data_IF_622922033712
#
_entry.id   IF_622922033712
#
_cell.length_a   1.000
_cell.length_b   1.000
_cell.length_c   1.000
_cell.angle_alpha   90.00
_cell.angle_beta   90.00
_cell.angle_gamma   90.00
#
_symmetry.space_group_name_H-M   'P 1'
#
loop_
_entity.id
_entity.type
_entity.pdbx_description
1 polymer ?
#
# COMPACT_ATOMS: atom_id res chain seq x y z
N UNK A 1 3.34 20.37 11.03
CA UNK A 1 3.51 19.48 10.04
C UNK A 1 4.74 19.53 10.18
N UNK A 2 5.33 18.03 10.58
CA UNK A 2 6.72 17.80 10.74
C UNK A 2 8.22 18.51 10.24
N UNK A 3 8.13 18.89 8.99
CA UNK A 3 9.18 19.44 8.23
C UNK A 3 9.59 18.20 7.55
N UNK A 4 9.17 17.03 7.74
CA UNK A 4 10.21 16.07 7.23
C UNK A 4 9.00 15.57 6.02
N UNK A 5 9.53 15.71 4.80
CA UNK A 5 8.92 14.70 3.49
C UNK A 5 9.63 13.79 3.04
N UNK A 6 9.52 12.60 3.11
CA UNK A 6 9.16 11.49 2.43
C UNK A 6 8.98 11.30 0.47
N UNK A 7 9.39 11.05 -0.51
CA UNK A 7 9.15 10.91 -1.92
C UNK A 7 9.61 9.39 -1.50
N UNK A 8 8.17 9.14 -2.66
CA UNK A 8 8.35 7.58 -2.60
C UNK A 8 8.19 6.74 -4.07
N UNK A 9 9.20 6.44 -4.84
CA UNK A 9 8.95 5.47 -6.08
C UNK A 9 9.27 4.17 -5.93
N UNK A 10 8.67 3.47 -6.57
CA UNK A 10 8.64 1.98 -7.26
C UNK A 10 10.23 1.62 -6.95
N UNK A 11 11.59 2.27 -6.56
CA UNK A 11 12.23 1.73 -6.46
C UNK A 11 12.06 1.80 -5.14
N UNK A 12 11.25 1.81 -3.78
CA UNK A 12 11.42 1.46 -2.36
C UNK A 12 10.80 0.47 -2.02
N UNK A 13 10.39 -0.40 -3.30
CA UNK A 13 9.51 -1.87 -2.80
C UNK A 13 10.52 -2.77 -3.83
N UNK A 14 11.92 -2.74 -4.04
CA UNK A 14 13.11 -3.22 -4.91
C UNK A 14 13.74 -3.92 -3.34
N UNK A 15 13.24 -3.65 -2.01
CA UNK A 15 14.00 -4.31 -0.85
C UNK A 15 13.15 -5.45 -0.63
N UNK A 16 12.13 -5.78 -1.18
CA UNK A 16 10.90 -6.74 -1.28
C UNK A 16 11.42 -7.77 -2.27
N UNK A 17 11.32 -9.16 -1.60
CA UNK A 17 11.22 -10.53 -2.55
C UNK A 17 10.03 -11.18 -1.83
N UNK A 18 9.17 -11.61 -3.00
CA UNK A 18 8.40 -12.72 -2.95
C UNK A 18 8.43 -14.35 -2.25
N UNK A 19 7.74 -15.17 -2.71
CA UNK A 19 8.25 -16.56 -2.64
C UNK A 19 9.12 -17.18 -3.53
N UNK A 20 9.19 -16.74 -4.22
CA UNK A 20 9.64 -16.92 -5.94
C UNK A 20 11.34 -16.07 -6.02
N UNK A 21 11.64 -15.57 -4.81
CA UNK A 21 12.56 -14.19 -4.71
C UNK A 21 12.90 -13.58 -5.81
N UNK A 22 11.22 -13.24 -6.38
CA UNK A 22 10.96 -12.16 -7.36
C UNK A 22 10.83 -10.75 -6.76
N UNK A 23 11.01 -9.52 -6.61
CA UNK A 23 10.98 -8.01 -6.70
C UNK A 23 9.94 -7.66 -7.16
N UNK A 24 9.06 -6.70 -6.68
CA UNK A 24 8.20 -5.81 -7.46
C UNK A 24 8.42 -5.36 -8.64
N UNK A 25 7.77 -5.47 -9.56
CA UNK A 25 8.07 -4.65 -10.93
C UNK A 25 8.17 -3.43 -10.88
N UNK A 26 9.64 -3.20 -11.62
CA UNK A 26 9.35 -1.37 -12.14
C UNK A 26 8.16 -1.32 -13.71
N UNK A 27 8.34 -0.39 -13.92
CA UNK A 27 7.45 0.01 -15.40
C UNK A 27 8.40 -0.74 -16.32
N UNK A 28 9.29 -0.71 -16.64
CA UNK A 28 9.82 -1.71 -17.74
C UNK A 28 10.11 -3.03 -17.60
N UNK A 29 9.82 -3.57 -16.50
CA UNK A 29 9.71 -5.16 -16.23
C UNK A 29 8.77 -5.34 -16.07
N UNK A 30 7.66 -5.20 -15.72
CA UNK A 30 6.22 -5.88 -15.20
C UNK A 30 5.94 -7.19 -15.94
N UNK A 31 6.35 -7.25 -17.13
CA UNK A 31 5.66 -8.58 -18.18
C UNK A 31 6.75 -9.45 -17.74
N UNK A 32 8.08 -8.97 -18.03
CA UNK A 32 8.99 -9.88 -17.23
C UNK A 32 8.98 -10.68 -16.22
N UNK A 33 8.72 -9.85 -14.89
CA UNK A 33 8.47 -10.43 -13.16
C UNK A 33 6.89 -11.27 -13.75
N UNK A 34 6.26 -10.44 -14.51
CA UNK A 34 4.61 -11.56 -14.56
C UNK A 34 4.66 -13.28 -15.07
N UNK A 35 5.33 -12.44 -16.28
CA UNK A 35 5.79 -14.38 -17.00
C UNK A 35 6.34 -15.01 -16.23
N UNK A 36 7.28 -14.72 -15.56
CA UNK A 36 7.65 -15.90 -14.77
C UNK A 36 7.21 -16.54 -13.91
N UNK A 37 5.78 -15.94 -12.98
CA UNK A 37 4.87 -16.38 -12.16
C UNK A 37 4.05 -17.61 -13.02
N UNK A 38 4.18 -18.77 -12.20
CA UNK A 38 3.18 -19.92 -12.81
C UNK A 38 1.76 -19.60 -12.87
N UNK A 39 1.44 -18.62 -12.00
CA UNK A 39 -0.04 -18.04 -12.48
C UNK A 39 -0.28 -17.29 -13.82
N UNK A 40 0.22 -16.61 -13.54
CA UNK A 40 0.71 -15.79 -15.13
C UNK A 40 1.03 -16.58 -16.56
N UNK A 41 1.67 -17.50 -16.15
CA UNK A 41 1.98 -18.11 -17.55
C UNK A 41 0.69 -19.47 -17.93
N UNK A 42 0.16 -19.67 -17.03
CA UNK A 42 -1.23 -20.30 -17.44
C UNK A 42 -1.75 -20.13 -18.36
N UNK A 43 -2.72 -21.04 -19.23
CA UNK A 43 -3.46 -21.29 -20.11
C UNK A 43 -5.10 -20.20 -19.47
N UNK A 44 -5.52 -20.63 -18.69
CA UNK A 44 -6.40 -19.76 -18.48
C UNK A 44 -6.26 -18.53 -18.31
N UNK A 45 -5.66 -18.21 -17.89
CA UNK A 45 -4.82 -17.03 -17.46
C UNK A 45 -4.78 -15.93 -18.57
N UNK A 46 -3.61 -16.48 -19.41
CA UNK A 46 -3.31 -16.14 -20.95
C UNK A 46 -4.22 -16.09 -21.84
N UNK A 47 -5.30 -16.77 -21.52
CA UNK A 47 -6.47 -16.42 -22.47
C UNK A 47 -6.98 -15.13 -21.94
N UNK A 48 -7.57 -14.50 -20.80
CA UNK A 48 -8.15 -13.51 -20.99
C UNK A 48 -7.28 -12.37 -20.65
N UNK A 49 -6.27 -12.10 -20.78
CA UNK A 49 -5.35 -11.19 -20.98
C UNK A 49 -4.65 -11.63 -22.52
N UNK A 50 -5.23 -12.08 -23.43
CA UNK A 50 -4.34 -12.51 -24.74
C UNK A 50 -4.89 -11.48 -25.93
N UNK A 51 -5.75 -10.53 -25.86
CA UNK A 51 -6.22 -9.17 -26.30
C UNK A 51 -5.15 -8.68 -25.97
N UNK A 52 -4.28 -8.16 -24.91
CA UNK A 52 -3.39 -7.21 -24.86
C UNK A 52 -1.92 -7.93 -25.50
N UNK A 53 -1.88 -9.00 -25.11
CA UNK A 53 -0.88 -9.66 -25.83
C UNK A 53 -0.69 -9.52 -27.94
N UNK A 54 -1.86 -9.63 -28.22
CA UNK A 54 -2.27 -9.04 -29.70
C UNK A 54 -2.17 -8.20 -30.09
N UNK A 55 -2.29 -7.21 -29.30
CA UNK A 55 -2.42 -5.71 -29.59
C UNK A 55 -0.57 -5.37 -29.30
N UNK A 56 0.00 -5.91 -27.74
CA UNK A 56 1.48 -5.42 -28.11
C UNK A 56 2.43 -6.67 -29.36
N UNK A 57 1.81 -7.45 -29.56
CA UNK A 57 3.01 -8.09 -31.17
C UNK A 57 2.11 -7.38 -32.17
N UNK A 58 0.77 -6.95 -32.42
CA UNK A 58 0.75 -6.29 -33.88
C UNK A 58 1.67 -4.54 -33.54
N UNK A 59 1.94 -3.97 -32.75
CA UNK A 59 2.33 -2.73 -32.79
C UNK A 59 4.14 -2.74 -32.49
N UNK A 60 4.76 -3.46 -31.68
CA UNK A 60 5.97 -3.77 -31.10
C UNK A 60 6.67 -5.06 -31.86
N UNK A 61 5.73 -5.94 -32.63
CA UNK A 61 6.43 -7.14 -32.88
C UNK A 61 7.09 -7.89 -31.85
N UNK A 62 6.20 -8.38 -30.36
CA UNK A 62 7.25 -8.84 -29.72
C UNK A 62 5.98 -9.71 -29.14
N UNK A 63 6.20 -11.42 -29.25
CA UNK A 63 5.63 -12.32 -28.49
C UNK A 63 5.53 -12.23 -27.08
N UNK A 64 4.42 -12.72 -26.63
CA UNK A 64 4.75 -13.42 -25.04
C UNK A 64 6.10 -13.92 -24.80
N UNK A 65 6.50 -14.61 -25.35
CA UNK A 65 8.27 -15.50 -25.15
C UNK A 65 9.02 -14.60 -25.06
N UNK A 66 9.18 -13.08 -26.23
CA UNK A 66 9.64 -11.88 -25.94
C UNK A 66 9.59 -11.34 -24.92
N UNK A 67 8.70 -10.74 -24.31
CA UNK A 67 7.85 -10.05 -23.13
C UNK A 67 8.53 -10.90 -21.90
N UNK A 68 8.77 -11.72 -21.69
CA UNK A 68 9.06 -12.63 -20.50
C UNK A 68 10.46 -12.57 -20.33
N UNK A 69 11.21 -12.12 -21.64
CA UNK A 69 12.72 -12.37 -22.11
C UNK A 69 13.44 -11.10 -22.18
N UNK A 70 12.26 -9.78 -22.40
CA UNK A 70 13.08 -8.56 -23.01
C UNK A 70 12.16 -7.60 -22.15
N UNK A 71 12.93 -6.24 -21.72
CA UNK A 71 12.41 -5.09 -21.07
C UNK A 71 11.44 -4.54 -22.07
N UNK A 72 9.88 -4.09 -21.32
CA UNK A 72 8.70 -3.53 -22.43
C UNK A 72 8.32 -2.17 -21.34
N UNK A 73 8.24 -0.95 -22.09
CA UNK A 73 8.16 0.16 -21.63
C UNK A 73 6.71 0.15 -21.77
N UNK A 74 5.91 0.25 -20.37
CA UNK A 74 4.52 0.01 -20.34
C UNK A 74 3.87 1.63 -20.81
N UNK A 75 4.89 2.51 -20.46
CA UNK A 75 4.57 3.75 -20.63
C UNK A 75 4.20 4.59 -22.17
N UNK A 76 4.79 3.60 -23.00
CA UNK A 76 4.68 3.93 -24.37
C UNK A 76 3.08 3.00 -24.71
N UNK A 77 2.95 2.09 -24.10
CA UNK A 77 2.15 1.01 -24.42
C UNK A 77 0.17 1.43 -23.99
N UNK A 78 0.56 2.15 -23.06
CA UNK A 78 -0.47 3.07 -22.24
C UNK A 78 -0.39 4.20 -22.95
N UNK A 79 0.31 4.87 -23.56
CA UNK A 79 0.36 6.42 -24.33
C UNK A 79 -0.26 6.08 -25.73
N UNK A 80 0.10 4.74 -26.35
CA UNK A 80 -0.34 4.98 -27.69
C UNK A 80 -1.62 4.21 -27.72
N UNK A 81 -2.31 3.70 -26.54
CA UNK A 81 -3.36 3.23 -26.20
C UNK A 81 -4.28 4.56 -26.03
N UNK A 82 -4.12 5.38 -25.33
CA UNK A 82 -4.54 6.66 -25.47
C UNK A 82 -4.90 7.36 -26.31
N UNK A 83 -3.99 7.90 -27.55
CA UNK A 83 -4.05 8.13 -28.25
C UNK A 83 -4.53 7.88 -29.56
N UNK A 84 -4.64 6.24 -30.04
CA UNK A 84 -5.77 5.48 -30.77
C UNK A 84 -7.33 6.07 -30.51
N UNK A 85 -7.36 5.64 -28.19
CA UNK A 85 -8.31 5.76 -28.30
C UNK A 85 -9.11 7.51 -28.51
N UNK A 86 -8.30 8.40 -28.10
CA UNK A 86 -8.90 9.62 -28.92
C UNK A 86 -8.82 10.08 -29.59
N UNK A 87 -8.31 9.45 -30.72
CA UNK A 87 -8.81 8.97 -32.70
C UNK A 87 -9.88 8.62 -32.77
N UNK A 88 -9.89 7.20 -32.14
CA UNK A 88 -11.26 6.38 -32.57
C UNK A 88 -12.68 7.06 -31.76
N UNK A 89 -12.29 7.57 -30.88
CA UNK A 89 -13.78 8.11 -29.98
C UNK A 89 -14.95 9.17 -30.96
N UNK A 90 -13.82 9.53 -32.10
CA UNK A 90 -14.73 10.59 -32.87
C UNK A 90 -15.27 9.99 -34.06
N UNK A 91 -14.17 8.82 -34.55
CA UNK A 91 -14.53 8.02 -35.79
C UNK A 91 -15.46 6.72 -35.65
N UNK A 92 -14.71 5.89 -35.07
CA UNK A 92 -15.19 4.33 -34.93
C UNK A 92 -15.56 4.26 -33.76
N UNK A 93 -16.72 3.62 -33.23
CA UNK A 93 -17.05 3.64 -32.14
C UNK A 93 -16.35 1.87 -31.54
N UNK A 94 -16.57 1.01 -32.57
CA UNK A 94 -16.56 -0.05 -32.12
C UNK A 94 -15.23 -0.54 -31.92
N UNK A 95 -13.92 0.41 -32.60
CA UNK A 95 -12.67 0.11 -32.21
C UNK A 95 -12.48 1.19 -30.73
N UNK A 96 -12.76 2.10 -30.71
CA UNK A 96 -13.10 2.96 -29.25
C UNK A 96 -13.31 1.53 -28.32
N UNK A 97 -14.57 1.00 -28.28
CA UNK A 97 -14.78 0.04 -27.45
C UNK A 97 -13.82 -0.88 -27.34
N UNK A 98 -12.92 -1.76 -28.31
CA UNK A 98 -11.70 -2.42 -28.23
C UNK A 98 -10.59 -1.94 -27.65
N UNK A 99 -10.51 -0.78 -28.10
CA UNK A 99 -9.02 0.19 -27.35
C UNK A 99 -9.57 0.37 -25.94
N UNK A 100 -10.69 0.74 -25.12
CA UNK A 100 -11.18 0.45 -23.80
C UNK A 100 -10.87 -0.31 -23.19
N UNK A 101 -11.14 -1.88 -23.83
CA UNK A 101 -11.46 -2.92 -23.14
C UNK A 101 -9.90 -3.97 -23.10
N UNK A 102 -9.32 -2.98 -23.94
CA UNK A 102 -7.28 -3.71 -23.99
C UNK A 102 -6.65 -3.13 -22.95
N UNK A 103 -7.18 -1.85 -22.85
CA UNK A 103 -6.66 -0.65 -21.69
C UNK A 103 -7.00 -1.13 -20.48
N UNK A 104 -8.36 -1.80 -20.51
CA UNK A 104 -8.98 -1.68 -18.75
C UNK A 104 -8.51 -3.07 -18.69
N UNK A 105 -8.27 -4.55 -19.50
CA UNK A 105 -7.01 -5.58 -19.66
C UNK A 105 -5.65 -5.62 -18.64
N UNK A 106 -5.22 -4.50 -19.60
CA UNK A 106 -3.92 -4.37 -19.10
C UNK A 106 -3.89 -3.70 -17.84
N UNK A 107 -4.61 -2.76 -17.42
CA UNK A 107 -4.81 -1.63 -16.26
C UNK A 107 -4.79 -2.85 -15.16
N UNK A 108 -5.85 -3.90 -15.03
CA UNK A 108 -6.01 -4.58 -14.23
C UNK A 108 -5.26 -6.04 -14.03
N UNK A 109 -4.42 -6.24 -15.14
CA UNK A 109 -3.00 -7.11 -15.25
C UNK A 109 -2.27 -6.40 -14.21
N UNK A 110 -1.92 -5.20 -14.37
CA UNK A 110 -0.90 -4.19 -13.56
C UNK A 110 -1.01 -4.24 -12.37
N UNK A 111 -2.32 -3.72 -11.76
CA UNK A 111 -2.81 -3.88 -10.94
C UNK A 111 -3.02 -5.32 -9.97
N UNK A 112 -3.28 -6.62 -10.50
CA UNK A 112 -3.19 -7.90 -9.70
C UNK A 112 -1.65 -8.26 -9.48
N UNK A 113 -0.66 -7.81 -10.73
CA UNK A 113 0.63 -8.17 -10.55
C UNK A 113 1.34 -7.51 -9.70
N UNK A 114 0.72 -6.06 -9.31
CA UNK A 114 0.99 -5.52 -8.21
C UNK A 114 0.43 -6.29 -6.79
N UNK A 115 -0.24 -6.14 -6.49
CA UNK A 115 -1.48 -6.87 -5.25
C UNK A 115 -0.79 -8.26 -4.92
N UNK A 116 -0.22 -9.07 -6.06
CA UNK A 116 0.32 -10.41 -5.57
C UNK A 116 1.63 -10.16 -4.12
N UNK A 117 2.49 -8.79 -4.84
CA UNK A 117 3.93 -8.79 -4.06
C UNK A 117 3.53 -7.77 -2.41
N UNK A 118 2.08 -7.26 -2.00
CA UNK A 118 1.76 -6.74 -0.78
C UNK A 118 1.73 -7.38 0.30
N UNK A 119 1.63 -8.86 0.24
CA UNK A 119 1.91 -9.94 1.39
C UNK A 119 3.44 -10.46 1.36
N UNK A 120 4.28 -10.05 0.25
CA UNK A 120 5.65 -9.93 0.29
C UNK A 120 6.39 -8.67 1.38
N UNK A 121 5.54 -7.74 1.39
CA UNK A 121 6.27 -6.60 1.85
C UNK A 121 6.31 -6.85 3.68
N UNK A 122 6.07 -7.81 4.55
CA UNK A 122 6.35 -7.84 6.02
C UNK A 122 8.30 -8.67 5.76
N UNK A 123 8.73 -8.06 5.42
CA UNK A 123 10.79 -8.43 5.47
C UNK A 123 10.91 -7.45 6.47
N UNK A 124 12.03 -7.68 7.08
CA UNK A 124 12.79 -7.00 8.49
C UNK A 124 12.84 -5.70 7.97
N UNK A 125 13.72 -5.56 6.54
CA UNK A 125 14.26 -3.83 6.11
C UNK A 125 12.96 -3.27 6.30
N UNK A 126 11.69 -3.60 5.53
CA UNK A 126 10.58 -2.77 5.08
C UNK A 126 10.00 -2.83 6.43
N UNK A 127 10.04 -3.44 7.55
CA UNK A 127 9.19 -3.15 8.46
C UNK A 127 10.32 -2.32 9.51
N UNK A 128 11.01 -2.11 9.39
CA UNK A 128 12.28 -1.08 9.76
C UNK A 128 11.99 0.37 9.61
N UNK A 129 11.69 0.23 8.47
CA UNK A 129 11.54 1.05 7.31
C UNK A 129 9.93 1.81 7.91
N UNK A 130 8.97 0.65 7.67
CA UNK A 130 7.63 1.48 8.96
C UNK A 130 8.07 2.01 9.74
N UNK A 131 9.20 1.43 10.83
CA UNK A 131 9.28 2.07 12.28
C UNK A 131 9.85 3.60 12.38
N UNK A 132 10.62 3.56 10.50
CA UNK A 132 11.42 5.26 10.76
C UNK A 132 10.13 6.00 10.38
N UNK A 133 8.59 5.67 9.88
CA UNK A 133 8.49 6.58 9.32
C UNK A 133 7.08 6.90 10.31
N UNK A 134 6.64 5.78 11.54
CA UNK A 134 6.15 5.85 12.30
C UNK A 134 6.26 6.84 13.30
N UNK A 135 7.77 6.36 13.81
CA UNK A 135 8.07 7.42 14.53
C UNK A 135 8.57 8.87 14.10
N UNK A 136 9.04 9.61 12.47
CA UNK A 136 9.51 10.43 12.54
C UNK A 136 8.07 11.53 11.89
N UNK A 137 6.73 10.71 11.80
CA UNK A 137 5.62 11.19 11.33
C UNK A 137 5.49 11.71 10.41
N UNK A 138 6.39 11.68 8.98
CA UNK A 138 6.73 12.26 7.73
C UNK A 138 5.01 12.21 7.20
N UNK A 139 5.20 13.63 6.52
CA UNK A 139 4.43 13.41 5.14
C UNK A 139 5.27 12.63 3.68
N UNK A 140 4.15 11.74 3.17
CA UNK A 140 4.79 10.97 2.64
C UNK A 140 4.16 11.52 1.31
N UNK A 141 4.73 11.18 -0.20
CA UNK A 141 4.31 11.66 -1.50
C UNK A 141 5.27 10.18 -1.79
N UNK A 142 3.98 9.49 -2.29
CA UNK A 142 4.18 8.39 -3.20
C UNK A 142 3.84 8.47 -4.67
N UNK A 143 4.34 7.98 -5.82
CA UNK A 143 3.90 7.48 -6.76
C UNK A 143 3.20 6.02 -7.40
N UNK A 144 3.51 5.25 -6.01
CA UNK A 144 3.04 3.68 -6.27
C UNK A 144 1.89 3.51 -5.93
N UNK A 145 1.24 2.86 -6.68
CA UNK A 145 -0.04 2.36 -6.51
C UNK A 145 -0.83 1.29 -5.60
N UNK A 146 0.59 0.31 -5.50
CA UNK A 146 0.38 -0.63 -4.17
C UNK A 146 0.42 -0.12 -2.75
N UNK A 147 0.07 -0.73 -1.49
CA UNK A 147 -0.30 -0.20 -0.25
C UNK A 147 0.39 -1.22 0.32
N UNK A 148 1.77 -1.12 -0.17
CA UNK A 148 3.03 -1.55 0.87
C UNK A 148 3.17 -0.38 2.09
N UNK A 149 3.39 0.41 1.33
CA UNK A 149 3.56 1.82 2.27
C UNK A 149 2.88 1.56 3.80
N UNK A 150 1.76 1.61 3.36
CA UNK A 150 0.37 1.76 4.16
C UNK A 150 0.49 0.33 5.22
N UNK A 151 0.74 -1.11 4.45
CA UNK A 151 0.90 -2.55 5.26
C UNK A 151 1.64 -1.92 6.29
N UNK A 152 3.34 -1.72 5.99
CA UNK A 152 4.10 -1.60 6.52
C UNK A 152 4.26 -0.44 7.95
N UNK A 153 3.44 0.47 7.53
CA UNK A 153 2.97 1.41 8.92
C UNK A 153 2.12 1.08 9.69
N UNK A 154 1.39 0.03 9.32
CA UNK A 154 0.19 -0.25 10.05
C UNK A 154 0.82 -1.47 11.36
N UNK A 155 1.36 -2.10 10.30
CA UNK A 155 3.02 -3.11 11.02
C UNK A 155 3.37 -2.73 12.22
N UNK A 156 4.20 -1.96 11.49
CA UNK A 156 4.93 -1.47 12.35
C UNK A 156 4.35 -0.22 13.48
N UNK A 157 3.41 0.26 13.80
CA UNK A 157 2.26 0.92 14.47
C UNK A 157 2.29 0.02 15.61
N UNK A 158 2.27 -1.23 15.60
CA UNK A 158 1.78 -2.27 16.50
C UNK A 158 -0.01 -2.64 16.94
N UNK A 159 -0.53 -3.76 17.44
CA UNK A 159 -1.55 -3.86 17.49
C UNK A 159 -2.44 -3.17 18.32
N UNK A 160 -3.25 -2.89 18.26
CA UNK A 160 -4.44 -2.14 18.90
C UNK A 160 -4.99 -3.58 20.09
N UNK A 161 -4.33 -2.87 21.56
CA UNK A 161 -5.18 -4.07 22.21
C UNK A 161 -6.36 -3.84 23.02
N UNK A 162 -7.47 -2.60 22.43
CA UNK A 162 -8.49 -1.98 22.93
C UNK A 162 -9.57 -2.59 22.33
N UNK A 163 -9.27 -4.18 21.71
CA UNK A 163 -10.57 -4.90 21.42
C UNK A 163 -12.37 -4.47 21.98
N UNK A 164 -13.08 -3.56 20.75
CA UNK A 164 -14.66 -3.98 21.42
C UNK A 164 -15.57 -4.67 21.64
N UNK A 165 -15.90 -4.65 22.76
CA UNK A 165 -17.15 -5.40 22.82
C UNK A 165 -17.63 -6.25 22.02
N UNK A 166 -18.54 -5.85 21.33
CA UNK A 166 -18.90 -6.57 19.96
C UNK A 166 -18.62 -7.89 19.48
N UNK A 167 -17.08 -7.70 19.53
CA UNK A 167 -16.01 -8.69 19.19
C UNK A 167 -15.69 -10.02 19.93
N UNK A 168 -16.16 -9.79 21.04
CA UNK A 168 -16.36 -11.09 22.38
C UNK A 168 -17.82 -11.56 22.10
N UNK A 169 -18.54 -11.54 21.76
CA UNK A 169 -20.01 -11.48 21.67
C UNK A 169 -20.10 -12.24 20.42
N UNK A 170 -20.04 -13.45 20.18
CA UNK A 170 -19.84 -14.36 19.18
C UNK A 170 -21.08 -14.73 18.28
N UNK A 171 -22.13 -13.84 17.83
CA UNK A 171 -22.81 -13.83 17.45
C UNK A 171 -22.90 -12.88 15.83
N UNK A 172 -22.03 -13.61 14.95
CA UNK A 172 -22.22 -12.92 13.72
C UNK A 172 -23.07 -12.68 12.69
N UNK A 173 -24.22 -11.99 13.03
CA UNK A 173 -25.29 -11.79 11.77
C UNK A 173 -24.68 -10.89 11.12
N UNK A 174 -25.08 -11.15 9.99
CA UNK A 174 -25.09 -10.29 8.46
C UNK A 174 -25.61 -8.85 8.96
N UNK A 175 -26.90 -8.32 9.10
CA UNK A 175 -27.79 -8.11 9.27
C UNK A 175 -27.57 -6.62 10.40
N UNK A 176 -26.72 -6.56 11.35
CA UNK A 176 -26.63 -5.17 12.24
C UNK A 176 -25.64 -4.39 11.76
N UNK A 177 -26.45 -3.12 11.94
CA UNK A 177 -25.79 -1.79 11.74
C UNK A 177 -24.52 -1.89 12.21
N UNK A 178 -23.26 -1.39 11.86
CA UNK A 178 -21.92 -1.33 12.87
C UNK A 178 -22.41 -0.55 13.93
N UNK A 179 -21.51 -0.97 14.88
CA UNK A 179 -21.97 0.01 16.10
C UNK A 179 -20.79 1.35 16.11
N UNK A 180 -20.96 2.55 16.94
CA UNK A 180 -20.33 3.42 16.97
C UNK A 180 -18.91 3.19 17.39
N UNK A 181 -19.24 2.35 18.16
CA UNK A 181 -17.54 2.06 18.53
C UNK A 181 -16.85 0.96 18.02
N UNK A 182 -17.49 0.30 17.12
CA UNK A 182 -16.54 -0.10 15.81
C UNK A 182 -15.81 0.80 14.63
N UNK A 183 -16.74 1.94 14.77
CA UNK A 183 -16.16 2.70 12.99
C UNK A 183 -14.88 3.25 14.09
N UNK A 184 -14.30 3.66 14.86
CA UNK A 184 -12.66 4.06 15.18
C UNK A 184 -11.84 3.17 15.58
N UNK A 185 -12.19 1.83 15.66
CA UNK A 185 -11.73 0.15 16.02
C UNK A 185 -10.76 0.16 14.59
N UNK A 186 -9.38 0.25 14.30
CA UNK A 186 -8.43 -0.47 14.00
C UNK A 186 -7.82 -1.70 14.55
N UNK A 187 -7.54 -3.07 13.82
CA UNK A 187 -6.56 -4.00 14.54
C UNK A 187 -4.77 -3.20 14.46
N UNK A 188 -4.50 -2.37 14.09
CA UNK A 188 -3.43 -1.24 13.97
C UNK A 188 -3.49 0.03 14.46
N UNK A 189 -2.36 0.37 15.29
CA UNK A 189 -2.58 1.56 16.04
C UNK A 189 -2.56 2.97 15.18
N UNK A 190 -2.21 2.27 13.67
CA UNK A 190 -2.39 2.96 12.68
C UNK A 190 -3.41 3.07 12.03
N UNK A 191 -4.55 3.65 11.49
CA UNK A 191 -6.17 3.14 10.94
C UNK A 191 -5.81 3.76 9.16
N UNK A 192 -5.83 2.68 8.54
CA UNK A 192 -5.34 3.39 6.89
C UNK A 192 -6.47 4.16 6.19
N UNK A 193 -8.09 3.83 6.69
CA UNK A 193 -8.83 5.04 6.26
C UNK A 193 -8.60 6.59 6.63
N UNK A 194 -7.89 7.23 7.67
CA UNK A 194 -7.34 8.38 8.21
C UNK A 194 -5.95 8.55 7.38
N UNK A 195 -5.08 7.50 7.21
CA UNK A 195 -3.81 7.57 6.21
C UNK A 195 -3.80 9.02 5.05
N UNK A 196 -4.88 9.39 4.21
CA UNK A 196 -4.30 9.32 3.07
C UNK A 196 -4.71 11.08 2.96
N UNK A 197 -5.52 11.76 3.91
CA UNK A 197 -5.15 13.08 3.99
C UNK A 197 -6.43 13.72 3.40
N UNK A 198 -7.58 12.99 2.63
CA UNK A 198 -8.78 12.71 1.90
C UNK A 198 -9.68 12.14 2.60
N UNK A 199 -10.75 12.27 2.11
CA UNK A 199 -11.97 11.29 2.66
C UNK A 199 -12.11 10.57 1.51
N UNK A 200 -13.22 9.00 1.67
CA UNK A 200 -14.00 8.50 0.61
C UNK A 200 -15.24 8.67 1.48
N UNK A 201 -16.49 8.62 0.43
CA UNK A 201 -17.72 8.17 0.20
C UNK A 201 -18.00 6.94 1.21
N UNK A 202 -17.28 5.83 0.85
CA UNK A 202 -17.76 4.87 1.42
C UNK A 202 -16.06 4.11 2.10
N UNK A 203 -16.34 3.63 3.19
CA UNK A 203 -14.90 3.08 4.07
C UNK A 203 -15.28 1.64 4.32
N UNK A 204 -14.39 0.79 3.55
CA UNK A 204 -14.13 -0.51 4.33
C UNK A 204 -13.57 -0.43 5.78
N UNK A 205 -13.97 -1.27 6.79
CA UNK A 205 -13.26 -1.19 7.80
C UNK A 205 -12.79 -2.35 8.11
N UNK A 206 -10.86 -1.86 8.54
CA UNK A 206 -10.08 -2.71 8.62
C UNK A 206 -9.61 -3.40 9.64
N UNK A 207 -11.05 -4.28 9.79
CA UNK A 207 -11.27 -5.45 11.01
C UNK A 207 -11.07 -6.78 10.80
N UNK A 208 -10.27 -7.28 11.58
CA UNK A 208 -10.51 -9.23 11.26
C UNK A 208 -11.37 -9.23 11.20
N UNK A 209 -11.89 -10.81 10.53
CA UNK A 209 -13.02 -11.28 10.09
C UNK A 209 -13.68 -11.03 8.94
N UNK A 210 -14.99 -11.03 8.30
CA UNK A 210 -15.66 -10.56 7.66
C UNK A 210 -15.63 -8.85 7.50
N UNK A 211 -15.08 -8.42 6.00
CA UNK A 211 -15.04 -7.16 5.59
C UNK A 211 -16.53 -6.05 5.61
N UNK A 212 -16.54 -5.16 6.59
CA UNK A 212 -17.78 -4.44 6.47
C UNK A 212 -17.25 -2.85 5.89
N UNK A 213 -18.34 -2.59 5.57
CA UNK A 213 -18.70 -1.53 4.98
C UNK A 213 -19.34 -0.20 5.21
N UNK A 214 -18.75 1.21 5.43
CA UNK A 214 -19.71 2.03 6.20
C UNK A 214 -19.91 2.97 4.99
N UNK A 215 -20.70 3.59 5.43
CA UNK A 215 -20.92 5.23 4.52
C UNK A 215 -19.62 6.60 5.02
N UNK A 216 -19.27 7.18 4.35
CA UNK A 216 -17.94 7.65 4.85
C UNK A 216 -18.15 8.86 5.44
N UNK A 217 -19.64 9.78 5.61
CA UNK A 217 -19.66 10.64 6.55
C UNK A 217 -20.16 10.09 7.98
N UNK A 218 -20.57 9.13 7.74
CA UNK A 218 -20.90 8.09 9.40
C UNK A 218 -19.41 8.34 9.81
N UNK A 219 -18.54 7.88 9.36
CA UNK A 219 -17.00 7.13 9.26
C UNK A 219 -16.09 8.42 10.05
N UNK A 220 -15.92 9.86 9.26
CA UNK A 220 -15.54 11.02 9.37
C UNK A 220 -15.94 11.88 10.11
N UNK A 221 -17.03 11.98 10.56
CA UNK A 221 -17.99 12.63 11.46
C UNK A 221 -17.72 11.63 12.91
N UNK A 222 -17.12 10.51 13.17
CA UNK A 222 -16.76 10.00 14.52
C UNK A 222 -15.82 11.04 14.96
N UNK A 223 -15.88 11.24 16.41
CA UNK A 223 -15.22 12.22 17.24
C UNK A 223 -13.29 11.99 17.32
N UNK A 224 -13.51 9.84 16.83
CA UNK A 224 -11.87 9.43 16.92
C UNK A 224 -11.29 9.25 15.82
N UNK A 225 -11.88 9.58 14.32
CA UNK A 225 -11.38 8.99 13.23
C UNK A 225 -11.60 10.76 12.54
N UNK A 226 -9.63 11.25 13.31
CA UNK A 226 -9.46 11.95 12.66
C UNK A 226 -8.31 11.85 11.69
N UNK A 227 -8.05 12.50 10.58
CA UNK A 227 -7.20 12.25 9.64
C UNK A 227 -5.46 12.85 9.90
N UNK A 228 -4.80 11.59 9.94
CA UNK A 228 -3.66 12.10 10.57
C UNK A 228 -3.02 13.31 9.38
N UNK A 229 -2.19 13.85 11.34
CA UNK A 229 -1.18 15.29 10.30
C UNK A 229 -0.10 15.31 9.74
N UNK A 230 0.44 13.48 9.48
CA UNK A 230 1.30 12.90 8.71
C UNK A 230 1.10 12.19 7.39
N UNK A 231 -0.05 12.23 6.26
CA UNK A 231 -0.48 11.72 5.55
C UNK A 231 0.31 11.10 4.32
N UNK A 232 -0.25 10.27 3.88
CA UNK A 232 0.40 9.44 2.32
C UNK A 232 -0.39 9.76 1.38
N UNK A 233 0.57 10.75 0.53
CA UNK A 233 -0.30 11.73 -0.60
C UNK A 233 0.06 10.52 -1.96
N UNK A 234 -0.99 9.71 -2.06
CA UNK A 234 -0.76 8.97 -3.32
C UNK A 234 -1.19 9.73 -5.10
N UNK A 235 0.15 10.06 -5.16
CA UNK A 235 -0.23 11.46 -6.55
C UNK A 235 -0.30 10.63 -7.64
N UNK A 236 -0.30 9.57 -8.19
CA UNK A 236 -0.86 8.79 -8.91
C UNK A 236 -2.21 7.76 -9.14
N UNK A 237 -2.65 8.09 -7.86
CA UNK A 237 -3.42 7.36 -7.03
C UNK A 237 -3.91 5.73 -6.55
N UNK A 238 -4.53 5.07 -5.88
CA UNK A 238 -4.25 3.60 -5.19
C UNK A 238 -4.81 2.43 -5.73
N UNK A 239 -4.40 1.32 -5.38
CA UNK A 239 -5.02 -0.11 -5.89
C UNK A 239 -6.37 -0.65 -4.89
N UNK A 240 -6.64 0.36 -3.61
CA UNK A 240 -7.50 -0.05 -2.70
C UNK A 240 -8.56 1.62 -3.08
N UNK A 241 -8.60 2.38 -4.09
CA UNK A 241 -8.93 3.29 -4.10
C UNK A 241 -9.96 3.35 -5.34
N UNK A 242 -11.80 3.19 -5.68
CA UNK A 242 -12.14 2.42 -6.13
C UNK A 242 -13.63 3.41 -7.02
N UNK A 243 -13.76 3.59 -7.76
CA UNK A 243 -14.81 4.59 -8.55
C UNK A 243 -15.69 3.86 -8.97
N UNK A 244 -17.40 3.49 -8.73
CA UNK A 244 -18.47 2.51 -9.47
C UNK A 244 -18.19 3.09 -11.05
N UNK A 245 -18.20 1.71 -12.06
CA UNK A 245 -18.59 1.89 -13.46
C UNK A 245 -19.80 1.68 -13.29
N UNK A 246 -20.89 2.25 -14.49
CA UNK A 246 -22.00 1.61 -14.65
C UNK A 246 -22.80 0.43 -15.70
N UNK A 247 -21.59 -0.37 -14.91
CA UNK A 247 -22.11 -1.83 -15.71
C UNK A 247 -22.49 -2.67 -14.45
N UNK A 248 -23.01 -3.30 -14.65
CA UNK A 248 -23.77 -4.56 -13.29
C UNK A 248 -22.62 -5.50 -13.51
N UNK A 249 -22.12 -6.24 -12.32
CA UNK A 249 -21.65 -7.74 -12.50
C UNK A 249 -22.34 -9.09 -12.35
N UNK A 250 -23.91 -8.38 -12.33
CA UNK A 250 -24.77 -9.79 -12.79
C UNK A 250 -25.84 -9.64 -13.82
N UNK A 251 -26.50 -9.96 -14.94
CA UNK A 251 -27.52 -9.66 -15.32
C UNK A 251 -29.20 -9.16 -14.87
N UNK A 252 -29.75 -8.01 -14.87
CA UNK A 252 -30.40 -7.60 -14.84
C UNK A 252 -31.91 -8.66 -15.25
N UNK A 253 -32.32 -8.77 -14.06
CA UNK A 253 -33.51 -10.54 -14.37
C UNK A 253 -34.82 -9.89 -14.99
N UNK A 254 -35.74 -10.61 -16.56
CA UNK A 254 -36.47 -10.17 -16.50
C UNK A 254 -37.57 -9.64 -15.50
N UNK A 255 -38.54 -8.17 -15.77
CA UNK A 255 -39.14 -7.74 -14.91
C UNK A 255 -38.44 -6.79 -13.73
N UNK A 256 -37.50 -6.69 -13.49
CA UNK A 256 -36.74 -5.67 -12.68
C UNK A 256 -36.60 -4.55 -13.22
N UNK A 257 -36.62 -3.58 -12.82
CA UNK A 257 -36.20 -2.02 -13.61
C UNK A 257 -34.66 -1.92 -13.50
N UNK A 258 -34.35 -1.55 -14.54
CA UNK A 258 -32.94 -1.31 -14.65
C UNK A 258 -32.43 -0.36 -13.53
N UNK A 259 -31.33 -1.10 -12.56
CA UNK A 259 -30.69 -0.18 -11.46
C UNK A 259 -29.58 0.61 -11.86
N UNK A 260 -29.75 1.95 -11.79
CA UNK A 260 -29.02 3.02 -12.27
C UNK A 260 -28.22 3.41 -11.09
N UNK A 261 -26.69 3.82 -11.17
CA UNK A 261 -25.70 4.43 -10.28
C UNK A 261 -26.36 5.50 -9.76
N UNK A 262 -26.93 6.43 -9.95
CA UNK A 262 -27.27 7.45 -9.52
C UNK A 262 -25.91 8.46 -8.43
N UNK A 263 -26.14 8.88 -7.73
CA UNK A 263 -25.02 9.37 -6.57
C UNK A 263 -24.03 8.39 -6.85
N UNK A 264 -23.91 7.48 -6.80
CA UNK A 264 -22.47 6.39 -6.78
C UNK A 264 -21.75 6.56 -7.83
N UNK A 265 -22.47 7.05 -9.38
CA UNK A 265 -21.16 7.28 -10.19
C UNK A 265 -19.95 8.61 -10.03
N UNK A 266 -20.52 9.03 -8.71
CA UNK A 266 -18.88 10.04 -8.42
C UNK A 266 -18.49 9.95 -7.35
N UNK A 267 -19.12 8.65 -6.00
CA UNK A 267 -18.34 8.20 -5.37
C UNK A 267 -16.75 7.64 -5.52
N UNK A 268 -16.11 7.70 -4.73
CA UNK A 268 -14.80 7.30 -4.51
C UNK A 268 -14.53 6.26 -3.28
N UNK A 269 -14.59 4.98 -3.19
CA UNK A 269 -14.85 4.15 -2.19
C UNK A 269 -13.19 3.30 -1.91
N UNK A 270 -13.11 3.30 -0.81
CA UNK A 270 -11.68 2.79 0.09
C UNK A 270 -12.35 1.47 0.67
N UNK A 271 -11.41 0.71 -0.74
CA UNK A 271 -12.02 -0.96 -0.37
C UNK A 271 -10.15 -1.82 -1.05
N UNK A 272 -10.40 -2.79 -0.13
CA UNK A 272 -9.04 -3.93 -0.41
C UNK A 272 -9.66 -4.52 -1.53
N UNK A 273 -8.91 -3.88 -2.47
CA UNK A 273 -8.97 -4.83 -4.29
C UNK A 273 -8.41 -6.23 -4.18
N UNK A 274 -9.70 -6.89 -4.38
CA UNK A 274 -9.49 -8.35 -4.61
C UNK A 274 -9.27 -8.29 -5.86
N UNK A 275 -8.34 -8.68 -6.17
CA UNK A 275 -7.99 -8.93 -8.17
C UNK A 275 -7.62 -10.38 -7.87
N UNK A 276 -8.46 -10.72 -8.95
CA UNK A 276 -8.19 -12.13 -9.16
C UNK A 276 -8.48 -12.45 -10.61
N UNK A 277 -7.81 -13.68 -11.23
CA UNK A 277 -8.08 -13.94 -12.83
C UNK A 277 -8.46 -12.75 -13.92
N UNK A 278 -7.92 -11.17 -13.27
CA UNK A 278 -8.00 -9.95 -14.52
C UNK A 278 -9.32 -9.75 -14.57
N UNK A 279 -10.30 -10.31 -13.46
CA UNK A 279 -11.63 -10.17 -13.62
C UNK A 279 -11.59 -8.57 -13.25
N UNK A 280 -12.40 -7.79 -13.11
CA UNK A 280 -13.11 -6.13 -12.85
C UNK A 280 -13.42 -6.77 -10.95
N UNK A 281 -12.71 -6.39 -9.89
CA UNK A 281 -13.94 -6.35 -8.95
C UNK A 281 -14.96 -5.87 -8.89
N UNK A 282 -16.04 -5.83 -7.99
CA UNK A 282 -17.33 -5.59 -8.00
C UNK A 282 -17.70 -5.61 -6.62
N UNK A 283 -18.58 -4.37 -6.47
CA UNK A 283 -18.87 -4.13 -5.14
C UNK A 283 -20.05 -3.36 -5.05
N UNK A 284 -21.08 -4.10 -3.97
CA UNK A 284 -22.72 -3.64 -4.29
C UNK A 284 -23.43 -4.23 -5.34
N UNK A 285 -23.16 -5.20 -6.37
CA UNK A 285 -23.43 -5.54 -7.92
C UNK A 285 -23.13 -4.90 -8.60
N UNK A 286 -22.10 -4.17 -8.40
CA UNK A 286 -21.31 -3.13 -9.72
C UNK A 286 -20.07 -3.78 -9.77
N UNK A 287 -19.25 -3.39 -11.05
CA UNK A 287 -17.97 -3.56 -11.21
C UNK A 287 -17.10 -2.06 -11.23
N UNK A 288 -16.30 -2.25 -10.10
CA UNK A 288 -15.20 -0.75 -9.38
C UNK A 288 -14.36 -1.13 -10.51
N UNK A 289 -13.46 0.56 -10.65
CA UNK A 289 -12.33 0.24 -11.52
C UNK A 289 -11.38 1.36 -10.49
N UNK A 290 -10.13 0.97 -10.31
CA UNK A 290 -9.30 1.43 -9.43
C UNK A 290 -8.91 3.00 -9.74
N UNK A 291 -8.77 3.52 -9.14
CA UNK A 291 -8.37 5.44 -9.31
C UNK A 291 -6.95 5.42 -8.89
N UNK A 292 -6.20 5.29 -10.78
CA UNK A 292 -5.05 5.47 -10.99
C UNK A 292 -4.72 6.16 -12.32
N UNK A 293 -3.90 6.89 -12.20
CA UNK A 293 -2.95 7.46 -13.27
C UNK A 293 -2.00 6.43 -13.94
N UNK A 294 -2.64 5.79 -14.87
CA UNK A 294 -1.40 4.75 -15.63
C UNK A 294 -0.46 5.82 -16.39
N UNK A 295 0.47 5.31 -16.37
CA UNK A 295 2.06 5.76 -16.65
C UNK A 295 1.45 6.23 -18.26
N UNK A 296 1.39 7.59 -18.77
CA UNK A 296 0.91 7.66 -20.12
C UNK A 296 1.94 8.97 -20.21
N UNK A 297 2.31 9.21 -21.37
CA UNK A 297 2.69 11.18 -21.69
C UNK A 297 1.73 12.37 -21.28
N UNK A 298 0.75 12.43 -21.25
CA UNK A 298 -0.25 13.26 -21.09
C UNK A 298 -1.31 13.05 -19.57
N UNK A 299 -0.88 13.28 -18.97
CA UNK A 299 -0.87 13.21 -17.37
C UNK A 299 -2.43 14.21 -16.87
N UNK A 300 -2.49 15.72 -17.42
CA UNK A 300 -2.68 16.83 -17.53
C UNK A 300 -4.36 16.86 -16.90
N UNK A 301 -4.82 15.85 -17.79
CA UNK A 301 -6.09 15.85 -17.59
C UNK A 301 -6.79 14.94 -15.90
N UNK A 302 -6.07 13.93 -15.83
CA UNK A 302 -6.52 13.67 -14.09
C UNK A 302 -6.04 14.26 -12.95
N UNK A 303 -5.03 15.75 -13.23
CA UNK A 303 -4.87 15.94 -12.10
C UNK A 303 -5.74 17.16 -11.52
N UNK A 304 -6.49 17.47 -12.63
CA UNK A 304 -7.67 17.95 -12.22
C UNK A 304 -9.32 17.77 -11.67
N UNK A 305 -8.98 16.22 -11.91
CA UNK A 305 -10.44 15.72 -11.19
C UNK A 305 -9.99 15.00 -9.86
N UNK A 306 -10.88 15.37 -8.83
CA UNK A 306 -10.58 14.21 -8.21
C UNK A 306 -10.25 12.87 -7.75
N UNK A 307 -9.86 12.67 -7.06
CA UNK A 307 -9.19 13.20 -5.30
C UNK A 307 -7.94 14.21 -6.52
N UNK A 308 -7.21 13.94 -7.00
CA UNK A 308 -6.07 14.22 -7.13
C UNK A 308 -5.47 16.01 -7.42
N UNK A 309 -6.57 16.33 -7.75
CA UNK A 309 -5.94 18.18 -7.63
C UNK A 309 -6.19 18.31 -6.16
N UNK A 310 -7.01 18.01 -5.20
CA UNK A 310 -6.34 18.25 -3.80
C UNK A 310 -5.21 17.76 -3.37
N UNK A 311 -4.80 16.09 -3.82
CA UNK A 311 -3.68 15.54 -3.78
C UNK A 311 -2.52 16.25 -3.37
N UNK A 312 -2.53 16.27 -4.92
CA UNK A 312 -0.74 18.00 -5.13
C UNK A 312 -1.01 18.66 -4.96
N UNK A 313 -2.24 19.69 -4.36
CA UNK A 313 -1.83 21.11 -3.94
C UNK A 313 -1.53 20.68 -2.25
N UNK A 314 -1.97 19.63 -1.30
CA UNK A 314 -1.43 18.98 -0.34
C UNK A 314 -0.12 18.72 -0.71
N UNK A 315 0.67 18.16 -1.94
CA UNK A 315 1.77 17.71 -1.50
C UNK A 315 2.80 18.86 -2.30
N UNK A 316 2.56 20.31 -2.82
CA UNK A 316 2.89 21.46 -3.35
C UNK A 316 3.32 21.92 -1.71
N UNK A 317 2.09 22.26 -1.02
CA UNK A 317 1.84 22.95 0.16
C UNK A 317 3.25 21.81 1.90
N UNK A 318 3.32 20.61 1.44
CA UNK A 318 4.18 19.98 2.40
C UNK A 318 5.53 19.97 1.72
N UNK A 319 5.73 19.87 0.46
CA UNK A 319 7.22 20.48 -0.22
C UNK A 319 8.02 21.80 0.25
N UNK A 320 6.57 23.13 0.24
CA UNK A 320 7.11 24.16 0.32
C UNK A 320 7.60 24.58 1.50
N UNK A 321 7.06 24.09 2.48
CA UNK A 321 7.51 23.37 4.11
C UNK A 321 7.95 22.56 4.56
N UNK A 322 8.87 22.29 3.74
CA UNK A 322 9.91 21.25 4.01
C UNK A 322 11.14 21.84 4.14
N UNK A 323 11.80 21.09 5.21
CA UNK A 323 12.92 21.30 6.28
C UNK A 323 14.31 20.13 5.38
N UNK A 324 13.25 19.05 5.97
CA UNK A 324 14.25 17.68 5.29
C UNK A 324 13.54 16.49 4.28
N UNK A 325 14.12 16.67 3.37
CA UNK A 325 13.92 16.12 2.02
C UNK A 325 14.22 14.34 1.53
N UNK A 326 13.52 13.46 2.10
CA UNK A 326 14.37 12.14 1.42
C UNK A 326 13.75 11.75 0.76
N UNK A 327 14.33 11.37 -0.33
CA UNK A 327 13.87 10.65 -1.92
C UNK A 327 14.30 9.43 -2.03
N UNK A 328 13.72 8.65 -2.13
CA UNK A 328 13.66 7.27 -2.28
C UNK A 328 13.21 5.96 -3.67
N UNK A 329 14.43 5.78 -4.07
CA UNK A 329 13.34 4.94 -5.16
C UNK A 329 12.80 5.53 -6.56
N UNK A 330 12.66 6.67 -6.76
CA UNK A 330 12.02 7.24 -7.76
C UNK A 330 13.10 7.74 -8.54
N UNK A 331 12.78 7.35 -10.27
CA UNK A 331 13.42 7.66 -11.38
C UNK A 331 13.32 9.12 -12.00
N UNK A 332 12.92 9.72 -11.31
CA UNK A 332 12.57 10.86 -12.19
C UNK A 332 12.16 11.01 -13.54
N UNK A 333 11.97 10.11 -14.53
CA UNK A 333 11.42 9.75 -15.50
C UNK A 333 10.98 11.46 -16.74
N UNK A 334 12.30 11.72 -17.86
CA UNK A 334 12.19 12.85 -18.49
C UNK A 334 10.62 12.57 -18.62
N UNK A 335 9.57 11.82 -18.76
CA UNK A 335 7.97 12.60 -19.11
C UNK A 335 7.47 12.58 -17.97
N UNK A 336 7.79 12.18 -16.93
CA UNK A 336 7.33 13.29 -15.62
C UNK A 336 7.41 14.27 -15.37
N UNK A 337 7.25 15.59 -16.55
CA UNK A 337 7.20 17.01 -16.26
C UNK A 337 6.45 17.34 -14.77
N UNK A 338 5.34 16.52 -14.55
CA UNK A 338 4.14 17.13 -13.64
C UNK A 338 4.92 17.15 -12.18
N UNK A 339 6.07 15.91 -12.03
CA UNK A 339 6.65 15.87 -11.02
C UNK A 339 8.08 16.73 -10.41
N UNK A 340 8.04 17.29 -11.18
CA UNK A 340 9.66 18.46 -11.95
C UNK A 340 9.41 19.57 -11.43
N UNK A 341 8.28 20.04 -11.89
CA UNK A 341 7.16 21.63 -12.09
C UNK A 341 7.40 21.51 -10.50
N UNK A 342 6.51 20.44 -9.84
CA UNK A 342 6.10 20.36 -8.57
C UNK A 342 6.99 20.55 -7.48
N UNK A 343 8.35 20.24 -7.68
CA UNK A 343 9.61 20.46 -6.80
C UNK A 343 10.13 21.42 -7.47
N UNK A 344 10.08 22.00 -8.83
CA UNK A 344 10.25 23.41 -9.22
C UNK A 344 10.05 24.42 -8.23
N UNK A 345 8.89 24.58 -8.60
CA UNK A 345 7.44 25.35 -7.82
C UNK A 345 7.74 25.35 -6.07
N UNK A 346 7.78 23.79 -5.62
CA UNK A 346 7.68 24.19 -4.46
C UNK A 346 8.75 24.42 -3.67
N UNK A 347 9.64 24.28 -3.82
CA UNK A 347 11.39 24.66 -3.23
C UNK A 347 11.47 26.27 -3.61
N UNK A 348 10.93 26.73 -5.06
CA UNK A 348 11.14 27.89 -5.71
C UNK A 348 11.76 29.42 -4.12
N UNK A 349 10.72 29.28 -3.19
CA UNK A 349 11.25 30.42 -2.08
C UNK A 349 11.44 29.49 -0.61
N UNK A 350 11.76 28.08 -0.80
CA UNK A 350 11.53 26.99 0.27
C UNK A 350 13.31 27.19 0.48
N UNK A 351 13.84 27.06 1.71
CA UNK A 351 14.74 26.74 2.31
C UNK A 351 15.05 25.16 3.25
N UNK A 352 15.33 24.97 2.00
CA UNK A 352 15.77 23.09 2.50
C UNK A 352 17.12 23.30 3.02
N UNK A 353 16.75 22.54 4.42
CA UNK A 353 17.89 22.38 5.48
C UNK A 353 18.66 20.78 5.36
N UNK A 354 17.88 19.66 4.55
CA UNK A 354 18.64 18.27 4.21
C UNK A 354 17.65 17.92 3.55
N UNK A 355 19.00 17.08 2.77
CA UNK A 355 18.54 16.26 1.70
C UNK A 355 19.30 15.21 1.57
N UNK A 356 18.69 13.93 1.58
CA UNK A 356 18.97 12.12 1.64
C UNK A 356 18.32 11.64 0.36
N UNK A 357 19.42 11.08 -0.27
CA UNK A 357 19.02 10.34 -1.65
C UNK A 357 19.52 8.83 -1.95
N UNK A 358 18.18 8.27 -1.85
CA UNK A 358 18.03 6.47 -1.64
C UNK A 358 18.18 5.90 -3.25
N UNK A 359 18.73 5.64 -3.94
CA UNK A 359 18.96 5.54 -4.98
C UNK A 359 20.09 4.37 -5.61
N UNK A 360 20.11 3.85 -6.21
CA UNK A 360 21.18 2.71 -6.93
C UNK A 360 21.88 3.77 -8.54
N UNK A 361 20.80 4.77 -9.19
CA UNK A 361 21.62 5.73 -10.00
C UNK A 361 21.77 7.25 -9.15
N UNK A 362 23.13 7.24 -9.33
CA UNK A 362 23.57 8.80 -8.81
C UNK A 362 23.44 9.78 -9.13
N UNK A 363 23.24 9.57 -10.62
CA UNK A 363 22.87 11.15 -10.90
C UNK A 363 21.49 11.55 -10.95
N UNK A 364 20.97 10.36 -10.22
CA UNK A 364 19.60 11.48 -9.47
C UNK A 364 19.69 11.97 -8.34
N UNK A 365 21.08 12.38 -7.23
CA UNK A 365 21.38 13.19 -6.58
C UNK A 365 21.32 14.35 -7.20
N UNK A 366 22.15 14.44 -8.45
CA UNK A 366 22.27 16.10 -8.88
C UNK A 366 21.13 16.62 -9.73
N UNK A 367 20.21 16.02 -10.11
CA UNK A 367 19.08 15.54 -10.36
C UNK A 367 17.96 16.47 -9.49
N UNK A 368 17.90 15.78 -8.42
CA UNK A 368 16.77 16.51 -7.11
C UNK A 368 17.84 17.32 -6.60
N UNK A 369 19.21 17.64 -6.58
CA UNK A 369 19.74 19.23 -6.46
C UNK A 369 19.13 20.19 -6.78
N UNK A 370 19.60 20.09 -8.52
CA UNK A 370 18.64 20.98 -9.32
C UNK A 370 17.61 21.12 -9.01
N UNK A 371 16.55 20.52 -8.91
CA UNK A 371 14.22 20.32 -8.52
C UNK A 371 14.58 21.22 -7.34
N UNK A 372 15.35 21.23 -6.55
CA UNK A 372 15.31 21.35 -4.88
C UNK A 372 16.12 22.94 -4.56
N UNK A 373 16.64 23.32 -5.83
CA UNK A 373 17.50 24.55 -5.58
C UNK A 373 18.30 24.24 -4.58
N UNK A 374 19.04 22.76 -4.08
CA UNK A 374 20.07 22.87 -2.41
C UNK A 374 21.31 22.33 -2.84
N UNK A 375 21.98 23.54 -2.48
CA UNK A 375 23.65 23.48 -2.59
C UNK A 375 24.46 23.42 -1.52
N UNK A 376 23.03 22.56 -0.41
CA UNK A 376 24.35 22.19 0.33
C UNK A 376 24.77 20.52 0.06
N UNK A 377 25.44 19.62 1.20
CA UNK A 377 25.69 18.34 1.45
C UNK A 377 24.46 17.16 1.11
N UNK A 378 24.68 16.21 0.20
CA UNK A 378 23.88 15.62 0.07
C UNK A 378 24.10 14.27 1.07
N UNK A 379 22.99 13.46 1.44
CA UNK A 379 23.38 12.31 1.80
C UNK A 379 23.06 11.15 0.64
N UNK A 380 24.03 10.15 0.90
CA UNK A 380 23.48 9.32 -0.39
C UNK A 380 23.66 7.92 0.07
N UNK A 381 22.74 7.03 -0.41
CA UNK A 381 22.89 5.58 -0.23
C UNK A 381 22.20 4.70 -1.79
N UNK A 382 22.80 3.61 -1.43
CA UNK A 382 22.66 2.73 -2.58
C UNK A 382 21.38 2.45 -2.98
N UNK A 383 20.79 2.27 -1.85
CA UNK A 383 19.23 1.26 -1.53
C UNK A 383 19.10 1.20 -0.24
N UNK A 384 17.55 0.87 0.23
CA UNK A 384 16.98 1.23 1.47
C UNK A 384 17.11 0.66 2.28
N UNK A 385 18.55 -0.88 2.54
CA UNK A 385 19.49 -1.66 3.41
C UNK A 385 20.31 -0.48 4.11
N UNK A 386 20.98 -0.05 2.93
CA UNK A 386 21.94 0.36 3.57
C UNK A 386 21.42 1.88 4.49
N UNK A 387 20.72 3.03 4.10
CA UNK A 387 19.56 3.82 4.49
C UNK A 387 19.26 3.35 5.97
N UNK A 388 18.66 2.32 5.96
CA UNK A 388 18.44 1.67 7.31
C UNK A 388 19.47 1.38 8.20
N UNK A 389 20.50 0.83 7.14
CA UNK A 389 21.58 0.50 8.21
C UNK A 389 22.12 1.57 8.90
N UNK A 390 22.59 3.18 8.22
CA UNK A 390 22.92 3.98 8.46
C UNK A 390 21.89 4.85 9.26
N UNK A 391 20.66 4.76 9.24
CA UNK A 391 20.02 5.11 10.48
C UNK A 391 19.95 4.70 11.62
N UNK A 392 19.93 3.11 11.75
CA UNK A 392 19.99 2.12 13.25
C UNK A 392 21.71 2.51 13.83
N UNK A 393 22.50 2.96 13.12
CA UNK A 393 23.79 3.97 13.74
C UNK A 393 23.95 5.06 14.42
N UNK A 394 22.38 5.57 14.36
CA UNK A 394 22.66 6.85 14.81
C UNK A 394 22.06 6.68 16.34
N UNK A 395 21.83 7.61 17.36
CA UNK A 395 21.20 7.44 18.62
C UNK A 395 20.06 7.26 18.85
N UNK A 396 19.45 8.07 18.23
CA UNK A 396 17.96 7.67 17.60
C UNK A 396 17.25 6.66 17.16
N UNK A 397 18.47 5.90 15.45
CA UNK A 397 18.30 4.26 15.65
C UNK A 397 18.18 3.52 16.26
N UNK A 398 19.10 3.56 17.18
CA UNK A 398 19.54 2.91 18.16
C UNK A 398 18.18 2.55 18.88
N UNK A 399 17.50 3.69 19.38
CA UNK A 399 16.96 3.75 20.20
C UNK A 399 15.23 2.95 19.83
N UNK A 400 15.07 3.78 18.63
CA UNK A 400 13.97 2.92 17.52
C UNK A 400 14.28 1.41 17.20
N UNK A 401 15.39 0.86 17.23
CA UNK A 401 15.38 -0.07 16.32
C UNK A 401 15.81 -1.67 17.58
N UNK A 402 16.28 -1.08 18.70
CA UNK A 402 16.64 -1.82 20.31
C UNK A 402 15.36 -1.96 20.71
N UNK A 403 14.18 -1.31 20.52
CA UNK A 403 12.64 -1.75 20.99
C UNK A 403 11.94 -3.28 19.93
N UNK A 404 12.88 -3.68 19.32
CA UNK A 404 12.40 -4.76 18.18
C UNK A 404 13.42 -5.95 17.76
N UNK A 405 14.21 -6.02 18.49
CA UNK A 405 14.74 -7.33 17.99
C UNK A 405 14.79 -8.33 17.91
N UNK A 406 14.40 -9.08 16.86
CA UNK A 406 14.56 -10.56 15.87
C UNK A 406 15.56 -10.93 16.76
N UNK A 407 15.11 -12.03 17.51
CA UNK A 407 16.19 -13.12 18.32
C UNK A 407 16.32 -13.93 16.65
N UNK A 408 17.43 -13.75 16.22
CA UNK A 408 17.81 -14.78 14.83
C UNK A 408 17.65 -16.48 15.97
N UNK A 409 16.39 -16.97 15.52
CA UNK A 409 16.74 -18.13 15.83
C UNK A 409 17.52 -18.98 14.66
N UNK A 410 18.55 -19.82 15.29
CA UNK A 410 19.10 -21.02 14.22
C UNK A 410 18.10 -21.59 13.71
N UNK A 411 18.37 -22.20 12.43
CA UNK A 411 17.33 -23.25 12.40
C UNK A 411 17.39 -24.48 12.76
N UNK A 412 18.30 -24.80 13.51
CA UNK A 412 19.02 -26.00 14.31
C UNK A 412 18.44 -26.12 15.66
N UNK A 413 17.48 -24.78 15.96
CA UNK A 413 17.42 -24.51 17.49
C UNK A 413 16.03 -24.28 17.55
N UNK A 414 15.37 -24.25 16.27
CA UNK A 414 13.50 -24.42 16.34
C UNK A 414 12.77 -26.00 16.91
N UNK A 415 11.91 -25.27 18.01
CA UNK A 415 11.24 -26.76 18.45
C UNK A 415 10.35 -27.43 16.99
N UNK A 416 10.72 -28.71 17.60
CA UNK A 416 9.45 -29.85 16.54
C UNK A 416 8.15 -30.06 17.18
N UNK A 417 8.23 -29.23 18.35
CA UNK A 417 6.70 -29.47 19.18
C UNK A 417 5.75 -28.63 18.58
N UNK A 418 4.78 -29.17 17.75
CA UNK A 418 3.56 -28.21 17.52
C UNK A 418 2.46 -28.45 18.64
N UNK A 419 2.69 -29.26 19.53
CA UNK A 419 1.41 -28.99 20.74
C UNK A 419 0.76 -27.85 21.13
N UNK A 420 -0.43 -27.40 21.36
CA UNK A 420 -0.77 -26.06 21.79
C UNK A 420 -0.51 -25.65 23.18
N UNK A 421 -0.03 -24.42 23.24
CA UNK A 421 0.81 -24.06 24.83
C UNK A 421 -0.08 -22.49 24.49
N UNK A 422 -0.18 -22.05 25.73
CA UNK A 422 -1.04 -21.06 26.17
C UNK A 422 -0.12 -20.39 26.51
N UNK A 423 0.22 -19.06 26.20
CA UNK A 423 1.17 -17.74 26.56
C UNK A 423 1.04 -17.27 27.28
N UNK A 424 1.53 -16.97 28.61
CA UNK A 424 1.53 -15.91 29.89
C UNK A 424 2.47 -15.17 29.76
N UNK A 425 1.99 -14.24 30.74
CA UNK A 425 3.21 -12.84 30.90
C UNK A 425 3.23 -12.81 32.47
N UNK A 426 4.25 -11.92 32.77
CA UNK A 426 4.03 -11.79 34.27
C UNK A 426 3.90 -10.03 34.40
N UNK A 427 3.65 -9.44 35.48
CA UNK A 427 3.05 -7.84 35.43
C UNK A 427 4.40 -7.53 36.07
N UNK A 428 4.86 -6.21 34.96
CA UNK A 428 6.08 -5.58 35.57
C UNK A 428 5.95 -5.03 36.56
N UNK A 429 4.52 -4.20 37.18
CA UNK A 429 4.52 -3.95 38.27
C UNK A 429 4.38 -3.98 39.44
N UNK A 430 3.18 -5.46 39.40
CA UNK A 430 2.62 -6.27 40.49
C UNK A 430 3.11 -7.70 40.62
N UNK A 431 3.69 -8.22 39.53
CA UNK A 431 4.43 -9.58 39.51
C UNK A 431 3.06 -10.46 39.36
N UNK A 432 2.18 -10.84 39.16
CA UNK A 432 0.62 -11.59 38.63
C UNK A 432 1.65 -11.87 37.21
N UNK A 433 1.43 -13.32 37.32
CA UNK A 433 1.30 -14.27 36.28
C UNK A 433 -0.16 -14.47 35.57
N UNK A 434 -0.28 -14.13 34.54
CA UNK A 434 -1.48 -14.12 33.87
C UNK A 434 -1.69 -14.69 32.13
N UNK A 435 -2.58 -15.49 31.62
CA UNK A 435 -2.86 -15.49 30.48
C UNK A 435 -2.94 -14.65 29.54
N UNK A 436 -2.23 -14.39 28.57
CA UNK A 436 -2.73 -13.19 27.36
C UNK A 436 -3.95 -13.69 26.64
N UNK A 437 -4.47 -14.71 26.24
CA UNK A 437 -5.41 -15.36 25.35
C UNK A 437 -4.68 -15.95 24.45
N UNK A 438 -3.43 -15.81 23.91
CA UNK A 438 -2.83 -16.04 22.62
C UNK A 438 -2.71 -17.68 22.68
N UNK A 439 -2.97 -18.76 21.93
CA UNK A 439 -2.34 -20.05 22.06
C UNK A 439 -1.72 -20.11 20.49
N UNK A 440 -0.09 -20.65 20.79
CA UNK A 440 0.21 -20.88 19.91
C UNK A 440 1.32 -22.36 20.22
N UNK A 441 2.34 -23.06 19.72
CA UNK A 441 2.77 -24.21 19.61
C UNK A 441 4.16 -23.16 19.79
N UNK A 442 5.34 -24.72 20.08
CA UNK A 442 6.61 -23.82 20.50
C UNK A 442 7.40 -23.40 19.00
N UNK A 443 6.84 -24.21 17.87
CA UNK A 443 7.84 -24.29 16.68
C UNK A 443 7.55 -22.87 16.31
N UNK A 444 6.14 -22.33 16.34
CA UNK A 444 5.42 -20.98 15.69
C UNK A 444 5.68 -20.23 16.87
N UNK A 445 5.81 -19.89 17.94
CA UNK A 445 6.59 -19.22 18.93
C UNK A 445 7.68 -18.24 18.41
N UNK A 446 8.29 -19.85 18.63
CA UNK A 446 10.25 -20.11 17.95
C UNK A 446 10.39 -19.05 16.57
N UNK A 447 9.35 -19.15 15.81
CA UNK A 447 9.43 -18.22 14.96
C UNK A 447 8.79 -17.08 14.52
N UNK A 448 7.77 -16.74 15.70
CA UNK A 448 7.25 -15.50 15.48
C UNK A 448 7.95 -14.25 16.57
N UNK A 449 7.09 -12.75 15.79
CA UNK A 449 7.91 -11.85 16.43
C UNK A 449 6.93 -11.65 17.58
N UNK A 450 7.13 -11.04 18.45
CA UNK A 450 6.72 -10.60 19.77
C UNK A 450 7.19 -8.89 20.42
N UNK A 451 7.06 -8.14 19.76
CA UNK A 451 7.29 -6.98 19.75
C UNK A 451 6.65 -5.53 20.65
N UNK A 452 6.39 -5.02 21.87
CA UNK A 452 5.35 -3.77 22.26
C UNK A 452 4.15 -4.85 22.61
N UNK A 453 3.89 -5.95 22.79
CA UNK A 453 2.47 -5.88 22.76
C UNK A 453 2.33 -5.94 24.50
N UNK A 454 0.89 -4.92 24.42
CA UNK A 454 0.53 -3.97 25.42
C UNK A 454 -0.70 -5.21 26.21
N UNK A 455 -0.47 -5.93 27.04
CA UNK A 455 -1.21 -6.54 28.10
C UNK A 455 -1.30 -5.92 29.33
N UNK A 456 -2.90 -5.99 29.86
CA UNK A 456 -3.16 -5.58 30.81
C UNK A 456 -3.56 -6.78 32.10
N UNK A 457 -2.70 -6.25 33.24
CA UNK A 457 -2.98 -7.62 33.87
C UNK A 457 -4.38 -7.37 34.65
N UNK A 458 -4.67 -8.87 35.71
CA UNK A 458 -5.96 -8.31 36.29
C UNK A 458 -6.03 -7.76 37.39
N UNK A 459 -4.85 -6.71 37.81
CA UNK A 459 -5.30 -5.16 38.77
C UNK A 459 -5.32 -4.37 38.02
N UNK A 460 -4.98 -4.43 36.87
CA UNK A 460 -5.65 -3.18 35.86
C UNK A 460 -4.31 -2.41 35.21
N UNK A 461 -2.86 -2.96 35.56
CA UNK A 461 -1.58 -1.84 35.06
C UNK A 461 -1.56 -2.77 34.25
N UNK A 462 -1.49 -1.60 32.65
CA UNK A 462 -0.95 -2.21 31.30
C UNK A 462 0.76 -1.96 31.10
N UNK A 463 1.65 -3.29 30.51
CA UNK A 463 2.60 -2.98 30.17
C UNK A 463 3.13 -3.19 28.87
N UNK A 464 4.04 -2.87 28.17
CA UNK A 464 4.74 -3.32 27.06
C UNK A 464 5.49 -4.69 26.80
N UNK A 465 4.58 -5.63 26.57
CA UNK A 465 5.88 -7.14 26.26
C UNK A 465 6.36 -7.67 25.18
N UNK A 466 7.87 -7.71 25.49
CA UNK A 466 9.06 -8.28 24.00
C UNK A 466 8.86 -10.25 24.15
N UNK A 467 9.28 -10.39 23.10
CA UNK A 467 9.06 -12.13 23.01
C UNK A 467 9.38 -13.03 24.42
N UNK A 468 10.59 -12.10 24.94
CA UNK A 468 11.19 -12.62 26.18
C UNK A 468 10.50 -12.69 27.43
N UNK A 469 9.45 -11.61 27.56
CA UNK A 469 8.65 -11.38 28.32
C UNK A 469 7.39 -12.51 28.65
N UNK A 470 7.42 -13.68 27.91
CA UNK A 470 6.32 -14.52 27.25
C UNK A 470 6.70 -15.71 27.82
N UNK A 471 6.16 -16.78 28.40
CA UNK A 471 5.85 -17.87 28.83
C UNK A 471 4.94 -18.71 28.50
N UNK A 472 5.33 -19.88 27.66
CA UNK A 472 4.82 -20.91 27.16
C UNK A 472 4.64 -21.87 28.20
N UNK A 473 3.65 -21.98 28.92
CA UNK A 473 2.50 -23.33 29.18
C UNK A 473 1.86 -24.44 28.25
N UNK A 474 2.08 -25.28 28.73
CA UNK A 474 1.23 -26.69 27.96
C UNK A 474 -0.14 -26.05 28.19
N UNK A 475 -1.21 -26.25 27.70
CA UNK A 475 -2.62 -26.06 27.53
C UNK A 475 -3.18 -27.04 28.32
N UNK A 476 -3.55 -27.01 29.41
CA UNK A 476 -4.29 -27.71 30.29
C UNK A 476 -5.54 -28.15 29.57
N UNK A 477 -5.99 -29.77 29.48
CA UNK A 477 -6.88 -29.80 29.03
C UNK A 477 -7.95 -29.43 29.36
#
# INVERSE_FOLDING_TARGET
MNGIVYLLGAGVNQAIKDFDNQKPPLITNLLQIALKKKKYSDAHYTNRIQVVYDYIEKYWKKTKSDLANAPFDLEQCFTLLERQKEEACRKDQEEYKRLVAIEFRLKSFLAEVLSDFEYSGFNLSMYNFGRILVHEHPTILTFNYDCIIESIIESASGVNPSIPRPFHDRTPSEDFEIPDELLAYSHSNWNRPLGYGITFDEVQLYQAGVSKYVDGKRFYSHPQNKLYSWPILKLHGSLNWFKYLPVRSFPTFPGEEQPTLGEKEHEIILVQGHWWFNEPPDHHGWYIDPIIITPTLYKDKYFREPPFKQIWEMAKNALSRCKRLVVIGYSFSPSDFSTKQLLLEAFSNNDLEGLIVVNPDVNIVQLVKDLCHFDGGVVWYRDLEEYIRAFSKTELGANIMIKGQSLKVAQEDIPTDTTPHDLYVKCKTCGVEFPVGIRTNPQSFATSIYVGNIHQCPEGHAHPYDKEDYILKKAVR
#
